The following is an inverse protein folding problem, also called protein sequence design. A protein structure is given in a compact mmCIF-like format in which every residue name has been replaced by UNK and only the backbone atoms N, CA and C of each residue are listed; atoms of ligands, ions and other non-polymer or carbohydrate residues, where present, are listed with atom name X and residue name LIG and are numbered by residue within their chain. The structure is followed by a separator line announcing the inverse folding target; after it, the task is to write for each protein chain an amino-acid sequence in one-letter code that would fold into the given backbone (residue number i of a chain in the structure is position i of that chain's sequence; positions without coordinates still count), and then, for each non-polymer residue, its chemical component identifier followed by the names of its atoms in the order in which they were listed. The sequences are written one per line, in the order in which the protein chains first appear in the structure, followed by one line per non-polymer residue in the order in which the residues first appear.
data_IF_490749803574
#
_entry.id   IF_490749803574
#
_cell.length_a   1.000
_cell.length_b   1.000
_cell.length_c   1.000
_cell.angle_alpha   90.00
_cell.angle_beta   90.00
_cell.angle_gamma   90.00
#
_symmetry.space_group_name_H-M   'P 1'
#
loop_
_entity.id
_entity.type
_entity.pdbx_description
1 polymer ?
#
# COMPACT_ATOMS: atom_id res chain seq x y z
N UNK A 1 -12.57 -21.47 3.29
CA UNK A 1 -14.00 -22.54 2.53
C UNK A 1 -14.75 -23.11 3.59
N UNK A 2 -16.19 -22.95 2.88
CA UNK A 2 -17.23 -23.30 3.91
C UNK A 2 -17.57 -24.63 3.15
N UNK A 3 -17.48 -26.02 4.12
CA UNK A 3 -17.59 -26.92 3.60
C UNK A 3 -18.52 -27.78 4.56
N UNK A 4 -19.53 -28.94 3.96
CA UNK A 4 -20.58 -29.84 4.33
C UNK A 4 -20.02 -31.03 4.68
N UNK A 5 -19.67 -31.38 5.96
CA UNK A 5 -19.14 -32.21 6.86
C UNK A 5 -19.97 -33.92 6.80
N UNK A 6 -21.34 -33.66 6.60
CA UNK A 6 -22.12 -34.43 7.25
C UNK A 6 -23.15 -33.88 8.48
N UNK A 7 -22.07 -33.04 9.29
CA UNK A 7 -22.91 -32.61 10.26
C UNK A 7 -24.58 -31.71 10.12
N UNK A 8 -25.41 -31.65 10.63
CA UNK A 8 -27.02 -31.65 11.16
C UNK A 8 -27.13 -30.76 12.39
N UNK A 9 -27.59 -29.55 12.33
CA UNK A 9 -28.41 -29.09 13.42
C UNK A 9 -29.38 -29.54 13.55
N UNK A 10 -30.03 -28.64 15.23
CA UNK A 10 -31.13 -29.30 15.40
C UNK A 10 -32.60 -29.40 14.47
N UNK A 11 -32.36 -28.52 13.62
CA UNK A 11 -33.63 -28.41 12.41
C UNK A 11 -33.14 -29.14 10.56
N UNK A 12 -32.27 -30.16 11.43
CA UNK A 12 -31.81 -30.82 9.94
C UNK A 12 -31.26 -29.97 8.97
N UNK A 13 -30.67 -28.93 9.54
CA UNK A 13 -30.02 -28.25 8.31
C UNK A 13 -28.51 -28.36 8.43
N UNK A 14 -27.73 -28.49 6.94
CA UNK A 14 -26.36 -28.92 7.05
C UNK A 14 -25.32 -27.52 7.78
N UNK A 15 -24.52 -28.29 8.79
CA UNK A 15 -23.61 -27.51 9.75
C UNK A 15 -22.49 -27.32 8.68
N UNK A 16 -22.07 -25.99 8.35
CA UNK A 16 -20.67 -26.30 7.08
C UNK A 16 -19.58 -25.57 8.00
N UNK A 17 -19.08 -25.91 7.83
CA UNK A 17 -16.94 -26.10 8.58
C UNK A 17 -16.32 -25.31 7.66
N UNK A 18 -15.46 -24.71 8.55
CA UNK A 18 -14.30 -23.92 8.07
C UNK A 18 -13.24 -24.51 7.24
N UNK A 19 -12.91 -24.91 6.04
CA UNK A 19 -11.61 -25.36 5.16
C UNK A 19 -10.55 -24.71 4.45
N UNK A 20 -9.49 -25.23 5.27
CA UNK A 20 -8.30 -24.28 4.14
C UNK A 20 -8.82 -24.67 2.49
N UNK A 21 -8.53 -23.70 1.85
CA UNK A 21 -8.51 -23.75 0.23
C UNK A 21 -6.71 -23.75 0.33
N UNK A 22 -6.43 -24.73 -0.63
CA UNK A 22 -4.73 -24.64 -0.01
C UNK A 22 -4.43 -23.81 -1.77
N UNK A 23 -5.13 -23.67 -2.56
CA UNK A 23 -4.75 -22.82 -4.01
C UNK A 23 -4.75 -21.46 -3.64
N UNK A 24 -5.66 -21.07 -2.56
CA UNK A 24 -5.49 -19.89 -2.06
C UNK A 24 -5.01 -20.07 -0.96
N UNK A 25 -4.41 -20.43 0.24
CA UNK A 25 -3.42 -20.61 0.62
C UNK A 25 -2.13 -20.25 0.38
N UNK A 26 -1.46 -21.23 -0.29
CA UNK A 26 -0.67 -20.98 -1.54
C UNK A 26 -0.06 -19.48 -1.81
N UNK A 27 -0.69 -19.12 -2.19
CA UNK A 27 -0.40 -17.35 -2.67
C UNK A 27 -0.96 -16.24 -1.32
N UNK A 28 -1.42 -16.80 -0.35
CA UNK A 28 -1.09 -15.73 1.08
C UNK A 28 0.10 -16.24 1.54
N UNK A 29 0.59 -17.11 1.78
CA UNK A 29 1.62 -17.53 2.09
C UNK A 29 2.99 -16.75 1.16
N UNK A 30 2.87 -16.89 -0.16
CA UNK A 30 3.99 -16.35 -0.55
C UNK A 30 3.59 -14.56 -0.36
N UNK A 31 2.54 -13.92 -0.38
CA UNK A 31 2.37 -12.53 0.22
C UNK A 31 2.93 -12.71 1.58
N UNK A 32 3.26 -13.08 2.16
CA UNK A 32 3.67 -12.90 3.48
C UNK A 32 5.09 -13.25 3.68
N UNK A 33 5.47 -14.14 2.83
CA UNK A 33 7.12 -14.21 2.50
C UNK A 33 7.55 -12.88 2.05
N UNK A 34 7.03 -12.31 0.74
CA UNK A 34 7.49 -11.02 0.26
C UNK A 34 7.96 -10.36 0.89
N UNK A 35 6.37 -9.95 2.03
CA UNK A 35 6.51 -8.69 2.81
C UNK A 35 7.90 -9.09 3.82
N UNK A 36 7.95 -10.23 4.35
CA UNK A 36 9.09 -10.43 5.47
C UNK A 36 10.31 -10.17 4.69
N UNK A 37 10.78 -11.08 3.78
CA UNK A 37 12.11 -11.75 3.32
C UNK A 37 12.54 -10.29 2.17
N UNK A 38 11.33 -9.78 1.14
CA UNK A 38 11.67 -9.46 0.24
C UNK A 38 11.37 -7.40 0.45
N UNK A 39 10.32 -7.51 1.95
CA UNK A 39 9.94 -6.05 1.93
C UNK A 39 9.34 -5.46 1.15
N UNK A 40 8.82 -6.33 -0.35
CA UNK A 40 7.75 -6.15 -0.69
C UNK A 40 6.54 -5.13 -0.09
N UNK A 41 6.19 -4.00 -1.21
CA UNK A 41 5.15 -3.02 -0.89
C UNK A 41 3.63 -3.71 -1.25
N UNK A 42 2.79 -3.36 -0.73
CA UNK A 42 1.24 -3.78 -0.97
C UNK A 42 0.63 -3.27 -2.31
N UNK A 43 1.43 -2.49 -2.85
CA UNK A 43 1.09 -2.14 -4.42
C UNK A 43 2.14 -3.27 -5.27
N UNK A 44 3.07 -3.40 -5.06
CA UNK A 44 3.70 -4.68 -6.29
C UNK A 44 2.92 -5.93 -5.74
N UNK A 45 3.08 -6.30 -4.59
CA UNK A 45 1.98 -7.47 -4.13
C UNK A 45 1.07 -7.63 -4.95
N UNK A 46 -0.28 -6.23 -4.94
CA UNK A 46 -1.25 -6.37 -5.81
C UNK A 46 -1.13 -6.54 -7.43
N UNK A 47 0.01 -6.05 -8.06
CA UNK A 47 0.52 -5.70 -9.78
C UNK A 47 0.78 -6.87 -9.55
N UNK A 48 1.59 -8.17 -8.97
CA UNK A 48 1.68 -9.72 -8.73
C UNK A 48 0.80 -10.51 -9.03
N UNK A 49 -0.68 -10.03 -8.24
CA UNK A 49 -1.71 -11.39 -8.48
C UNK A 49 -2.43 -10.82 -9.34
N UNK A 50 -2.54 -9.37 -9.88
CA UNK A 50 -3.20 -9.14 -10.75
C UNK A 50 -2.64 -9.50 -12.22
N UNK A 51 -0.98 -9.41 -12.13
CA UNK A 51 -0.25 -10.18 -13.40
C UNK A 51 -0.12 -11.97 -14.03
N UNK A 52 -0.83 -12.13 -12.53
CA UNK A 52 -1.20 -13.82 -12.76
C UNK A 52 -2.59 -13.81 -13.00
N UNK A 53 -3.12 -12.86 -13.15
CA UNK A 53 -4.47 -12.68 -13.35
C UNK A 53 -5.45 -13.50 -12.25
N UNK A 54 -5.28 -13.35 -11.58
CA UNK A 54 -6.43 -13.27 -9.66
C UNK A 54 -6.69 -12.47 -9.80
N UNK A 55 -7.94 -12.66 -9.25
CA UNK A 55 -9.04 -11.48 -9.00
C UNK A 55 -9.51 -11.48 -7.63
N UNK A 56 -10.13 -10.08 -7.08
CA UNK A 56 -10.95 -10.67 -6.01
C UNK A 56 -12.29 -11.42 -5.84
N UNK A 57 -12.82 -11.93 -4.55
CA UNK A 57 -13.90 -12.39 -4.67
C UNK A 57 -15.22 -11.86 -5.85
N UNK A 58 -15.03 -10.70 -5.29
CA UNK A 58 -15.99 -9.70 -6.70
C UNK A 58 -15.22 -9.60 -7.86
N UNK A 59 -14.52 -10.37 -8.53
CA UNK A 59 -14.39 -10.32 -9.57
C UNK A 59 -12.79 -8.77 -9.82
N UNK A 60 -12.77 -7.68 -9.04
CA UNK A 60 -12.16 -7.02 -9.38
C UNK A 60 -10.74 -6.99 -9.39
N UNK A 61 -9.84 -6.29 -9.81
CA UNK A 61 -8.61 -6.07 -9.19
C UNK A 61 -7.96 -5.68 -8.18
N UNK A 62 -6.96 -6.79 -7.43
CA UNK A 62 -6.32 -6.38 -6.38
C UNK A 62 -5.82 -4.77 -6.03
N UNK A 63 -6.40 -4.32 -5.44
CA UNK A 63 -5.53 -2.68 -4.67
C UNK A 63 -4.59 -3.20 -3.61
N UNK A 64 -3.65 -2.08 -2.96
CA UNK A 64 -2.73 -2.17 -1.54
C UNK A 64 -3.72 -2.46 -0.68
N UNK A 65 -4.60 -1.46 -0.59
CA UNK A 65 -5.24 -1.66 1.02
C UNK A 65 -6.34 -3.11 0.42
N UNK A 66 -6.16 -4.06 -0.25
CA UNK A 66 -6.65 -5.23 -0.33
C UNK A 66 -5.46 -6.31 0.34
N UNK A 67 -4.21 -5.73 -0.19
CA UNK A 67 -3.17 -6.58 -0.01
C UNK A 67 -3.01 -6.40 1.50
N UNK A 68 -2.87 -5.42 1.82
CA UNK A 68 -2.73 -4.66 3.73
C UNK A 68 -3.88 -5.67 4.52
N UNK A 69 -5.42 -5.86 3.48
CA UNK A 69 -6.25 -6.30 4.70
C UNK A 69 -6.03 -8.00 5.30
N UNK A 70 -5.68 -8.34 4.29
CA UNK A 70 -5.20 -9.67 4.24
C UNK A 70 -3.87 -9.75 4.80
N UNK A 71 -2.69 -9.33 4.98
CA UNK A 71 -1.94 -9.72 5.92
C UNK A 71 -2.20 -8.79 6.88
N UNK A 72 -3.30 -8.06 7.34
CA UNK A 72 -3.47 -8.22 9.01
C UNK A 72 -4.84 -8.65 9.26
N UNK A 73 -5.23 -9.61 8.98
CA UNK A 73 -5.94 -10.83 9.30
C UNK A 73 -5.10 -11.56 9.87
N UNK A 74 -5.41 -11.95 11.45
CA UNK A 74 -5.18 -12.83 12.31
C UNK A 74 -6.16 -14.23 12.27
N UNK A 75 -6.70 -14.51 11.16
CA UNK A 75 -7.46 -15.97 10.86
C UNK A 75 -6.97 -17.26 10.00
N UNK A 76 -5.48 -16.16 9.41
CA UNK A 76 -4.79 -16.94 9.29
C UNK A 76 -3.55 -17.35 9.69
N UNK A 77 -3.80 -17.43 11.39
CA UNK A 77 -2.89 -17.90 12.25
C UNK A 77 -3.53 -19.28 13.10
N UNK A 78 -4.76 -19.48 12.50
CA UNK A 78 -5.73 -20.66 12.90
C UNK A 78 -6.63 -20.08 14.12
N UNK A 79 -7.43 -18.85 14.00
CA UNK A 79 -8.12 -18.58 14.49
C UNK A 79 -9.64 -18.22 13.64
N UNK A 80 -10.92 -18.17 14.44
CA UNK A 80 -11.76 -17.90 13.68
C UNK A 80 -12.19 -16.19 14.50
N UNK A 81 -12.32 -15.21 14.06
CA UNK A 81 -12.16 -13.87 14.50
C UNK A 81 -13.29 -13.30 13.89
N UNK A 82 -14.38 -13.27 14.97
CA UNK A 82 -15.79 -11.86 14.79
C UNK A 82 -15.75 -11.09 15.56
N UNK A 83 -16.50 -10.04 15.11
CA UNK A 83 -16.77 -8.86 15.97
C UNK A 83 -16.28 -8.51 17.17
N UNK A 84 -16.86 -9.99 17.87
CA UNK A 84 -17.27 -9.97 19.65
C UNK A 84 -15.97 -11.21 19.89
N UNK A 85 -15.53 -12.00 19.64
CA UNK A 85 -15.30 -12.89 19.98
C UNK A 85 -13.79 -13.57 18.96
N UNK A 86 -13.04 -14.28 19.61
CA UNK A 86 -12.09 -15.07 18.90
C UNK A 86 -11.91 -16.30 19.81
N UNK A 87 -11.98 -17.55 18.49
CA UNK A 87 -12.19 -18.77 18.90
C UNK A 87 -11.11 -19.46 19.52
N UNK A 88 -10.93 -20.55 20.64
CA UNK A 88 -9.65 -21.44 20.66
C UNK A 88 -9.14 -21.73 19.38
N UNK A 89 -7.06 -21.91 19.87
CA UNK A 89 -6.44 -22.52 18.37
C UNK A 89 -7.19 -23.49 18.02
N UNK A 90 -7.16 -23.47 16.06
CA UNK A 90 -7.72 -24.36 15.38
C UNK A 90 -6.85 -24.52 14.27
N UNK A 91 -5.64 -25.79 14.74
CA UNK A 91 -4.36 -26.00 13.83
C UNK A 91 -4.65 -26.49 12.48
N UNK A 92 -5.62 -27.01 11.94
CA UNK A 92 -6.34 -27.37 10.59
C UNK A 92 -6.56 -25.89 9.93
N UNK A 93 -6.85 -24.62 10.53
CA UNK A 93 -7.49 -23.45 9.88
C UNK A 93 -5.70 -22.61 9.77
N UNK A 94 -4.57 -23.15 10.37
CA UNK A 94 -3.89 -22.14 10.11
C UNK A 94 -2.93 -21.95 8.79
N UNK A 95 -2.67 -21.07 8.48
CA UNK A 95 -2.03 -21.16 7.01
C UNK A 95 -0.57 -20.46 7.26
N UNK A 96 -0.08 -19.52 8.33
CA UNK A 96 1.09 -18.73 8.07
C UNK A 96 0.97 -18.97 10.18
N UNK A 97 2.71 -19.13 10.47
CA UNK A 97 2.71 -19.29 11.93
C UNK A 97 2.79 -17.66 12.73
N UNK A 98 2.35 -17.50 13.92
CA UNK A 98 2.13 -16.57 14.48
C UNK A 98 3.52 -15.62 14.39
N UNK A 99 4.68 -15.99 14.15
CA UNK A 99 5.76 -15.11 14.00
C UNK A 99 6.19 -14.35 12.81
N UNK A 100 5.94 -15.03 11.78
CA UNK A 100 5.83 -14.94 10.51
C UNK A 100 4.66 -13.88 10.79
N UNK A 101 3.53 -13.56 10.99
CA UNK A 101 2.44 -12.87 11.15
C UNK A 101 2.62 -11.42 11.68
N UNK A 102 3.34 -11.81 12.82
CA UNK A 102 3.82 -10.52 13.23
C UNK A 102 5.12 -9.85 13.10
N UNK A 103 5.50 -10.46 12.31
CA UNK A 103 6.53 -9.67 11.48
C UNK A 103 6.12 -8.92 10.28
N UNK A 104 5.37 -9.81 9.67
CA UNK A 104 4.95 -8.70 8.90
C UNK A 104 4.25 -7.74 8.87
N UNK A 105 3.28 -7.60 10.14
CA UNK A 105 2.40 -6.79 10.78
C UNK A 105 3.37 -5.42 11.46
N UNK A 106 4.69 -5.70 11.88
CA UNK A 106 5.43 -5.19 12.29
C UNK A 106 6.25 -3.73 11.19
N UNK A 107 6.53 -5.20 10.28
CA UNK A 107 7.19 -4.30 9.30
C UNK A 107 6.10 -2.98 8.28
N UNK A 108 4.72 -3.75 8.06
CA UNK A 108 3.99 -2.72 7.94
C UNK A 108 3.35 -1.85 8.72
N UNK A 109 3.31 -1.92 9.76
CA UNK A 109 3.43 -1.06 10.77
C UNK A 109 5.00 0.25 11.01
N UNK A 110 5.65 -0.16 10.57
CA UNK A 110 6.88 0.84 10.79
C UNK A 110 6.74 1.36 9.15
N UNK A 111 6.02 0.91 8.55
CA UNK A 111 6.44 2.11 7.14
C UNK A 111 5.14 3.16 6.97
N UNK A 112 3.96 2.76 8.28
CA UNK A 112 2.46 3.32 7.92
C UNK A 112 3.47 4.15 8.68
N UNK A 113 3.72 4.25 10.24
CA UNK A 113 4.13 5.28 11.28
C UNK A 113 5.49 5.90 10.27
N UNK A 114 6.08 5.45 10.23
CA UNK A 114 7.07 6.04 8.95
C UNK A 114 6.36 7.58 7.91
N UNK A 115 5.26 6.86 7.48
CA UNK A 115 4.22 7.90 6.50
C UNK A 115 3.36 8.98 7.32
N UNK A 116 3.18 9.10 8.54
CA UNK A 116 2.89 9.71 9.21
C UNK A 116 3.30 11.13 10.24
N UNK A 117 4.73 10.46 10.71
CA UNK A 117 5.68 11.48 11.04
C UNK A 117 6.88 12.06 10.08
N UNK A 118 7.35 10.87 9.11
CA UNK A 118 8.35 11.21 8.51
C UNK A 118 7.83 11.94 6.76
N UNK A 119 7.09 12.12 6.71
CA UNK A 119 6.66 12.59 5.83
C UNK A 119 7.59 13.73 5.21
N UNK A 120 8.46 13.87 5.69
CA UNK A 120 9.54 14.45 5.30
C UNK A 120 10.62 14.26 4.13
N UNK A 121 10.69 13.08 3.81
CA UNK A 121 11.41 12.58 2.55
C UNK A 121 10.79 12.39 1.39
N UNK A 122 10.04 12.65 0.21
CA UNK A 122 9.64 12.48 -0.55
C UNK A 122 10.43 11.14 -1.21
N UNK A 123 10.13 10.01 -1.61
CA UNK A 123 11.16 8.97 -2.17
C UNK A 123 10.15 9.51 -3.36
N UNK A 124 10.99 10.39 -4.36
CA UNK A 124 10.48 9.69 -5.89
C UNK A 124 11.29 9.28 -6.70
N UNK A 125 10.86 7.59 -6.78
CA UNK A 125 11.40 6.58 -7.54
C UNK A 125 11.46 7.24 -9.08
N UNK A 126 10.92 8.03 -9.51
CA UNK A 126 10.52 8.52 -11.17
C UNK A 126 11.31 9.69 -11.37
N UNK A 127 11.76 10.53 -10.34
CA UNK A 127 12.40 12.12 -10.95
C UNK A 127 13.12 12.08 -9.28
N UNK A 128 14.35 12.40 -9.86
CA UNK A 128 15.04 12.62 -8.44
C UNK A 128 15.04 14.09 -8.61
N UNK A 129 15.15 14.44 -7.80
CA UNK A 129 14.83 16.14 -7.41
C UNK A 129 15.47 15.60 -6.01
N UNK A 130 17.18 16.46 -6.00
CA UNK A 130 18.02 16.13 -5.07
C UNK A 130 17.34 16.51 -3.77
N UNK A 131 16.68 17.65 -3.93
CA UNK A 131 16.34 18.68 -2.49
C UNK A 131 15.18 18.00 -1.88
N UNK A 132 14.22 17.02 -2.82
CA UNK A 132 13.15 16.65 -2.33
C UNK A 132 12.69 16.29 -0.77
N UNK A 133 11.80 17.02 0.32
CA UNK A 133 11.44 16.58 1.52
C UNK A 133 12.72 17.24 2.14
N UNK A 134 13.76 18.40 1.55
CA UNK A 134 14.34 19.03 2.49
C UNK A 134 14.27 20.92 2.33
N UNK A 135 13.46 20.92 1.34
CA UNK A 135 13.53 22.54 1.28
C UNK A 135 12.59 23.01 1.48
N UNK A 136 11.97 24.22 2.25
CA UNK A 136 11.07 24.98 2.80
C UNK A 136 11.18 25.70 2.30
N UNK A 137 9.99 26.73 2.02
CA UNK A 137 9.65 28.20 1.31
C UNK A 137 9.77 29.10 2.56
N UNK A 138 11.45 30.49 2.35
CA UNK A 138 11.50 31.00 2.89
C UNK A 138 9.86 32.04 3.26
N UNK A 139 9.46 31.90 2.57
CA UNK A 139 7.95 33.25 2.51
C UNK A 139 6.85 32.25 3.90
N UNK A 140 6.94 31.47 3.39
CA UNK A 140 5.25 30.45 4.55
C UNK A 140 6.41 29.35 5.69
N UNK A 141 7.64 29.04 5.32
CA UNK A 141 7.65 27.84 6.14
C UNK A 141 7.60 26.46 5.42
N UNK A 142 6.64 26.37 4.59
CA UNK A 142 6.00 25.22 4.20
C UNK A 142 6.67 24.32 2.89
N UNK A 143 6.49 23.27 2.97
CA UNK A 143 7.94 21.98 2.72
C UNK A 143 7.16 22.21 0.81
N UNK A 144 8.29 22.72 0.30
CA UNK A 144 8.51 22.73 -0.79
C UNK A 144 8.48 21.22 -1.84
N UNK A 145 7.74 21.35 -2.90
CA UNK A 145 7.40 19.89 -3.89
C UNK A 145 8.32 20.17 -4.81
N UNK A 146 9.47 19.13 -5.44
CA UNK A 146 10.14 19.47 -6.31
C UNK A 146 9.21 18.37 -7.66
N UNK A 147 9.79 18.57 -8.66
CA UNK A 147 8.96 18.22 -9.97
C UNK A 147 10.21 18.70 -11.21
N UNK A 148 9.68 17.71 -11.95
CA UNK A 148 10.58 17.77 -13.36
C UNK A 148 10.13 18.85 -14.63
N UNK A 149 10.64 20.28 -14.87
CA UNK A 149 10.08 21.05 -15.59
C UNK A 149 10.87 20.89 -17.07
N UNK A 150 9.92 21.21 -18.17
CA UNK A 150 10.49 21.05 -19.24
C UNK A 150 10.29 22.57 -20.31
N UNK A 151 11.48 23.00 -20.26
CA UNK A 151 11.55 24.31 -20.92
C UNK A 151 11.64 23.75 -22.33
N UNK A 152 10.91 24.43 -23.05
CA UNK A 152 10.99 24.10 -24.99
C UNK A 152 11.16 25.42 -25.73
N UNK A 153 12.12 25.73 -26.15
CA UNK A 153 12.56 26.92 -26.99
C UNK A 153 13.08 26.80 -28.34
N UNK A 154 12.96 27.65 -29.33
CA UNK A 154 12.99 27.65 -30.43
C UNK A 154 14.19 28.09 -31.09
N UNK A 155 15.10 27.50 -31.72
CA UNK A 155 16.23 27.88 -31.98
C UNK A 155 16.44 28.57 -33.64
N UNK A 156 17.33 29.20 -33.48
CA UNK A 156 17.19 30.16 -34.71
C UNK A 156 17.31 29.44 -36.26
N UNK A 157 17.34 28.12 -36.04
CA UNK A 157 17.30 27.13 -37.47
C UNK A 157 15.78 26.32 -37.23
N UNK A 158 15.23 27.36 -36.55
CA UNK A 158 13.68 26.46 -36.67
C UNK A 158 13.53 25.58 -35.24
N UNK A 159 14.75 24.59 -35.22
CA UNK A 159 14.56 22.92 -34.41
C UNK A 159 13.82 23.81 -33.31
N UNK A 160 13.14 22.66 -32.44
CA UNK A 160 12.44 22.79 -31.00
C UNK A 160 13.60 22.14 -30.06
N UNK A 161 14.62 23.09 -29.39
CA UNK A 161 15.43 21.92 -28.45
C UNK A 161 14.27 22.10 -26.92
N UNK A 162 14.54 21.27 -26.10
CA UNK A 162 14.07 20.64 -24.53
C UNK A 162 15.09 20.77 -23.52
N UNK A 163 14.80 21.15 -22.68
CA UNK A 163 15.76 21.47 -21.45
C UNK A 163 14.96 20.84 -20.34
N UNK A 164 15.27 19.49 -19.57
CA UNK A 164 14.49 19.34 -18.61
C UNK A 164 15.63 19.13 -17.52
N UNK A 165 14.59 20.14 -16.30
CA UNK A 165 15.42 20.49 -15.21
C UNK A 165 14.72 20.20 -13.65
N UNK A 166 15.25 19.63 -12.58
CA UNK A 166 14.53 20.14 -11.73
C UNK A 166 14.21 21.11 -11.11
N UNK A 167 13.11 21.30 -10.53
CA UNK A 167 12.51 22.69 -10.12
C UNK A 167 11.78 22.17 -8.33
N UNK A 168 11.30 23.63 -7.58
CA UNK A 168 11.14 23.39 -6.44
C UNK A 168 9.56 24.14 -6.12
N UNK A 169 8.67 24.06 -6.04
CA UNK A 169 7.77 24.97 -5.81
C UNK A 169 6.98 24.22 -4.76
N UNK A 170 6.32 25.62 -4.04
CA UNK A 170 5.42 25.82 -2.71
C UNK A 170 4.71 25.60 -2.98
N UNK A 171 4.09 24.68 -2.00
CA UNK A 171 2.56 23.38 -2.01
C UNK A 171 1.48 24.88 -1.82
N UNK A 172 1.91 25.82 -0.84
CA UNK A 172 0.87 26.95 -0.56
C UNK A 172 0.72 27.71 -1.87
N UNK A 173 1.77 27.80 -2.79
CA UNK A 173 1.53 28.90 -3.96
C UNK A 173 0.33 27.90 -4.76
N UNK A 174 -0.92 29.17 -4.65
CA UNK A 174 -2.28 28.73 -5.75
C UNK A 174 -3.26 27.91 -4.77
N UNK A 175 -3.09 28.26 -3.65
CA UNK A 175 -4.34 27.08 -2.63
C UNK A 175 -4.96 28.43 -1.99
N UNK A 176 -4.78 29.75 -2.48
CA UNK A 176 -6.00 30.48 -1.87
C UNK A 176 -7.32 30.49 -2.07
N UNK A 177 -7.93 29.45 -3.44
CA UNK A 177 -9.17 29.46 -3.52
C UNK A 177 -9.56 28.29 -2.64
N UNK A 178 -8.71 27.23 -2.23
CA UNK A 178 -8.90 26.03 -1.12
C UNK A 178 -8.57 25.83 0.16
N UNK A 179 -8.63 27.45 1.27
CA UNK A 179 -8.76 27.29 2.64
C UNK A 179 -7.06 27.01 3.01
N UNK A 180 -6.41 26.93 1.84
CA UNK A 180 -4.75 27.25 1.96
C UNK A 180 -3.93 28.68 2.40
N UNK A 181 -3.09 28.65 2.98
CA UNK A 181 -2.11 30.21 3.19
C UNK A 181 -1.61 30.34 2.14
N UNK A 182 -1.83 31.85 1.48
CA UNK A 182 -1.37 32.47 0.43
C UNK A 182 -0.44 32.58 0.66
N UNK A 183 0.68 32.03 -0.47
CA UNK A 183 2.07 31.92 -0.41
C UNK A 183 2.40 32.89 -1.78
N UNK A 184 3.56 33.88 -1.50
CA UNK A 184 3.59 34.65 -2.84
C UNK A 184 5.01 33.69 -3.50
N UNK A 185 5.87 32.89 -2.39
CA UNK A 185 7.13 32.27 -2.85
C UNK A 185 7.09 32.13 -4.60
N UNK A 186 8.67 32.26 -4.83
CA UNK A 186 8.76 31.91 -6.01
C UNK A 186 8.95 30.55 -6.51
N UNK A 187 9.14 29.73 -7.40
CA UNK A 187 9.43 28.72 -8.10
C UNK A 187 11.10 28.62 -7.70
N UNK A 188 11.40 27.94 -7.63
CA UNK A 188 13.31 27.61 -7.39
C UNK A 188 13.77 26.47 -8.57
#
# INVERSE_FOLDING_TARGET
QLADQGRRNKRDKPVMDLIVNEEEAAWVRELFYKVVHEGASGYALAEMLNNRGLRTRAGAKFQSSNILRIIRHEGYTGYIITKNARSEYIPELQIIDQETFEKANDIISRRSAKTAQDRRIAHTSQNPTLLAGIVYCAHCGAKMSGFMHTDRYKLADGSIREKVQPKYNCFQRGQRNKGGRDCDGQAL
#
